data_IF_261734114726
#
_entry.id   IF_261734114726
#
_cell.length_a   1.000
_cell.length_b   1.000
_cell.length_c   1.000
_cell.angle_alpha   90.00
_cell.angle_beta   90.00
_cell.angle_gamma   90.00
#
_symmetry.space_group_name_H-M   'P 1'
#
loop_
_entity.id
_entity.type
_entity.pdbx_description
1 polymer ?
#
# COMPACT_ATOMS: atom_id res chain seq x y z
N UNK A 1 -10.98 11.06 -85.24
CA UNK A 1 -12.21 10.97 -85.04
C UNK A 1 -12.56 11.86 -83.72
N UNK A 2 -13.73 12.45 -83.87
CA UNK A 2 -14.00 13.61 -83.36
C UNK A 2 -15.27 13.46 -81.99
N UNK A 3 -14.73 14.47 -80.68
CA UNK A 3 -15.76 15.10 -79.81
C UNK A 3 -16.64 14.66 -80.44
N UNK A 4 -17.56 14.60 -78.83
CA UNK A 4 -18.59 15.77 -78.23
C UNK A 4 -19.03 14.98 -77.14
N UNK A 5 -19.50 16.22 -75.67
CA UNK A 5 -20.04 16.02 -74.64
C UNK A 5 -21.69 16.27 -74.54
N UNK A 6 -22.42 15.46 -73.64
CA UNK A 6 -23.34 15.99 -72.63
C UNK A 6 -24.94 16.07 -73.31
N UNK A 7 -25.76 15.61 -73.01
CA UNK A 7 -26.08 16.52 -71.53
C UNK A 7 -27.39 15.18 -71.11
N UNK A 8 -27.93 15.79 -69.78
CA UNK A 8 -29.24 15.52 -69.04
C UNK A 8 -30.27 14.34 -69.34
N UNK A 9 -31.36 13.97 -68.85
CA UNK A 9 -31.73 14.41 -66.90
C UNK A 9 -32.89 13.31 -66.28
N UNK A 10 -32.51 13.63 -65.13
CA UNK A 10 -33.58 13.59 -63.73
C UNK A 10 -34.41 12.82 -63.84
N UNK A 11 -34.89 12.13 -62.95
CA UNK A 11 -36.03 11.84 -62.16
C UNK A 11 -35.91 10.53 -60.53
N UNK A 12 -36.96 11.76 -59.74
CA UNK A 12 -36.95 10.92 -58.47
C UNK A 12 -36.24 10.11 -57.58
N UNK A 13 -35.70 10.64 -56.20
CA UNK A 13 -36.83 11.13 -55.13
C UNK A 13 -36.82 9.44 -53.98
N UNK A 14 -36.21 9.10 -53.56
CA UNK A 14 -36.55 8.17 -52.74
C UNK A 14 -35.50 8.66 -51.13
N UNK A 15 -35.98 9.39 -50.22
CA UNK A 15 -35.28 9.41 -49.48
C UNK A 15 -35.56 8.52 -47.61
N UNK A 16 -34.57 7.51 -48.03
CA UNK A 16 -34.81 6.77 -46.83
C UNK A 16 -33.92 7.11 -45.81
N UNK A 17 -34.30 7.74 -44.85
CA UNK A 17 -34.24 8.46 -43.93
C UNK A 17 -33.17 7.09 -42.94
N UNK A 18 -32.08 6.89 -43.10
CA UNK A 18 -31.15 5.61 -42.00
C UNK A 18 -30.67 6.78 -40.79
N UNK A 19 -31.68 6.95 -39.79
CA UNK A 19 -30.84 7.24 -38.64
C UNK A 19 -30.41 6.12 -38.05
N UNK A 20 -29.06 5.41 -38.75
CA UNK A 20 -28.07 4.58 -38.22
C UNK A 20 -27.48 5.07 -37.21
N UNK A 21 -28.29 4.81 -35.84
CA UNK A 21 -27.74 5.68 -34.81
C UNK A 21 -26.41 4.69 -34.96
N UNK A 22 -25.13 6.03 -35.10
CA UNK A 22 -23.39 5.42 -34.90
C UNK A 22 -23.66 5.18 -32.95
N UNK A 23 -23.82 4.35 -32.87
CA UNK A 23 -23.31 3.57 -31.32
C UNK A 23 -21.94 4.07 -31.28
N UNK A 24 -21.47 5.20 -30.58
CA UNK A 24 -19.93 5.76 -30.59
C UNK A 24 -19.74 4.61 -29.33
N UNK A 25 -19.10 3.21 -29.24
CA UNK A 25 -18.72 2.72 -28.62
C UNK A 25 -17.76 3.27 -28.15
N UNK A 26 -18.08 4.09 -27.15
CA UNK A 26 -17.22 4.94 -26.04
C UNK A 26 -16.62 3.36 -25.33
N UNK A 27 -14.94 3.47 -25.27
CA UNK A 27 -14.60 2.66 -24.12
C UNK A 27 -14.64 2.84 -22.90
N UNK A 28 -15.58 1.83 -21.91
CA UNK A 28 -16.09 2.11 -21.15
C UNK A 28 -14.74 1.69 -20.06
N UNK A 29 -14.12 3.25 -19.81
CA UNK A 29 -13.09 2.82 -18.92
C UNK A 29 -12.98 1.69 -17.83
N UNK A 30 -12.43 0.59 -18.10
CA UNK A 30 -12.22 -0.50 -16.99
C UNK A 30 -11.11 0.49 -15.74
N UNK A 31 -11.30 0.02 -14.76
CA UNK A 31 -10.80 0.38 -13.51
C UNK A 31 -9.41 0.21 -12.99
N UNK A 32 -8.77 0.81 -11.82
CA UNK A 32 -7.28 0.34 -11.61
C UNK A 32 -7.45 1.49 -10.77
N UNK A 33 -6.16 1.06 -9.65
CA UNK A 33 -5.81 1.23 -8.65
C UNK A 33 -4.29 0.85 -7.75
N UNK A 34 -2.90 2.15 -7.22
CA UNK A 34 -2.16 1.78 -8.25
C UNK A 34 -1.27 0.64 -7.00
N UNK A 35 -0.69 1.26 -6.03
CA UNK A 35 -1.15 0.46 -4.85
C UNK A 35 -2.42 0.37 -5.01
N UNK A 36 -2.95 -1.13 -5.00
CA UNK A 36 -3.79 -1.44 -5.21
C UNK A 36 -4.79 -1.04 -3.49
N UNK A 37 -5.96 -0.61 -3.86
CA UNK A 37 -6.52 -0.71 -2.09
C UNK A 37 -7.23 -1.84 -2.33
N UNK A 38 -7.78 -2.57 -1.18
CA UNK A 38 -8.38 -3.70 -0.79
C UNK A 38 -10.18 -3.11 -0.70
N UNK A 39 -10.74 -3.97 -1.24
CA UNK A 39 -12.48 -3.22 -1.67
C UNK A 39 -12.81 -1.58 -1.93
N UNK A 40 -11.80 -1.27 -2.60
CA UNK A 40 -11.87 0.15 -3.50
C UNK A 40 -12.84 0.47 -4.47
N UNK A 41 -13.55 -0.77 -4.93
CA UNK A 41 -14.39 -0.85 -5.81
C UNK A 41 -15.06 -0.05 -6.49
N UNK A 42 -15.53 1.17 -5.98
CA UNK A 42 -16.23 2.21 -6.39
C UNK A 42 -15.51 3.27 -7.47
N UNK A 43 -14.34 3.81 -6.77
CA UNK A 43 -13.70 5.20 -7.23
C UNK A 43 -12.63 4.81 -6.59
N UNK A 44 -11.90 6.26 -6.09
CA UNK A 44 -10.92 6.83 -4.82
C UNK A 44 -11.57 7.31 -3.58
N UNK A 45 -12.66 6.25 -3.51
CA UNK A 45 -13.68 6.32 -2.50
C UNK A 45 -13.63 5.48 -1.87
N UNK A 46 -12.94 4.78 -0.59
CA UNK A 46 -13.14 4.23 0.24
C UNK A 46 -11.95 3.52 0.45
N UNK A 47 -12.55 1.85 0.76
CA UNK A 47 -10.94 0.92 0.87
C UNK A 47 -10.85 0.41 2.50
N UNK A 48 -10.18 -0.69 2.97
CA UNK A 48 -10.17 -1.32 4.26
C UNK A 48 -8.81 -0.25 4.50
N UNK A 49 -9.03 -0.26 5.69
CA UNK A 49 -7.55 0.49 6.76
C UNK A 49 -7.77 0.04 7.79
N UNK A 50 -6.91 0.36 8.73
CA UNK A 50 -6.78 0.51 10.11
C UNK A 50 -7.43 2.37 10.93
N UNK A 51 -8.17 1.86 11.35
CA UNK A 51 -8.76 3.19 12.37
C UNK A 51 -7.86 3.93 13.17
N UNK A 52 -7.44 5.04 12.57
CA UNK A 52 -6.46 6.59 13.62
C UNK A 52 -7.00 6.76 14.79
N UNK A 53 -8.26 6.27 15.38
CA UNK A 53 -8.90 6.99 16.77
C UNK A 53 -8.92 5.58 17.43
N UNK A 54 -9.06 5.51 18.48
CA UNK A 54 -9.29 3.92 19.20
C UNK A 54 -10.31 3.50 19.25
N UNK A 55 -10.25 2.51 18.81
CA UNK A 55 -11.82 1.48 18.07
C UNK A 55 -11.17 -0.04 18.88
N UNK A 56 -12.60 -0.16 19.94
CA UNK A 56 -12.92 -1.43 20.00
C UNK A 56 -13.66 -2.44 19.21
N UNK A 57 -13.31 -3.84 19.06
CA UNK A 57 -13.93 -4.68 18.20
C UNK A 57 -14.11 -6.01 19.13
N UNK A 58 -15.14 -6.60 18.62
CA UNK A 58 -15.27 -7.64 19.96
C UNK A 58 -15.05 -7.95 21.61
N UNK A 59 -14.37 -6.37 21.99
CA UNK A 59 -13.85 -6.45 23.04
C UNK A 59 -12.54 -6.05 23.16
N UNK A 60 -11.73 -6.04 22.32
CA UNK A 60 -9.92 -5.93 22.01
C UNK A 60 -9.71 -4.45 20.90
N UNK A 61 -9.01 -3.77 21.89
CA UNK A 61 -8.45 -2.59 20.99
C UNK A 61 -8.49 -2.95 19.35
N UNK A 62 -8.75 -2.32 18.21
CA UNK A 62 -8.06 -2.78 16.64
C UNK A 62 -8.02 -1.37 16.38
N UNK A 63 -7.44 -0.55 16.57
CA UNK A 63 -6.58 1.04 15.64
C UNK A 63 -5.03 1.14 15.74
N UNK A 64 -5.07 2.11 15.09
CA UNK A 64 -3.31 2.80 15.15
C UNK A 64 -3.41 3.11 16.80
N UNK A 65 -4.21 3.77 17.82
CA UNK A 65 -4.01 4.33 19.03
C UNK A 65 -3.37 3.07 19.94
N UNK A 66 -1.79 3.44 20.21
CA UNK A 66 -0.90 2.71 20.49
C UNK A 66 0.05 1.72 19.58
N UNK A 67 -0.61 1.90 18.27
CA UNK A 67 0.10 1.63 17.23
C UNK A 67 -0.32 -0.27 17.32
N UNK A 68 -0.33 -0.75 16.11
CA UNK A 68 -0.35 -2.24 15.66
C UNK A 68 0.60 -3.16 16.02
N UNK A 69 0.04 -4.36 17.18
CA UNK A 69 0.70 -5.41 17.89
C UNK A 69 0.62 -6.71 16.95
N UNK A 70 1.95 -7.11 16.51
CA UNK A 70 2.30 -8.00 15.81
C UNK A 70 2.73 -9.67 16.91
N UNK A 71 2.02 -10.92 16.52
CA UNK A 71 2.57 -11.96 17.04
C UNK A 71 3.00 -12.88 16.58
N UNK A 72 3.15 -14.13 16.83
CA UNK A 72 4.64 -14.86 16.44
C UNK A 72 4.14 -16.54 16.62
N UNK A 73 3.79 -17.20 15.83
CA UNK A 73 3.45 -18.60 15.97
C UNK A 73 4.17 -18.97 16.66
N UNK A 74 4.14 -19.66 17.93
CA UNK A 74 5.03 -20.08 18.96
C UNK A 74 5.71 -19.58 19.82
N UNK A 75 5.15 -17.95 19.95
CA UNK A 75 5.46 -17.15 20.96
C UNK A 75 7.05 -16.88 21.36
N UNK A 76 7.78 -16.91 20.17
CA UNK A 76 9.37 -16.03 20.82
C UNK A 76 9.35 -16.31 18.73
N UNK A 77 10.70 -15.02 18.79
CA UNK A 77 11.27 -15.39 17.00
C UNK A 77 12.04 -16.51 17.31
N UNK A 78 12.51 -17.27 18.06
CA UNK A 78 12.95 -18.87 18.47
C UNK A 78 12.35 -20.19 17.65
N UNK A 79 11.28 -20.22 18.03
CA UNK A 79 9.92 -21.20 17.75
C UNK A 79 9.36 -20.87 16.79
N UNK A 80 9.39 -19.20 16.31
CA UNK A 80 8.95 -19.32 14.53
C UNK A 80 10.12 -19.40 13.44
N UNK A 81 11.13 -19.00 14.26
CA UNK A 81 12.11 -19.19 12.87
C UNK A 81 12.42 -20.95 12.47
N UNK A 82 12.23 -21.81 13.42
CA UNK A 82 12.59 -23.26 13.58
C UNK A 82 11.26 -23.81 13.02
N UNK A 83 10.21 -23.04 12.72
CA UNK A 83 9.06 -23.70 11.58
C UNK A 83 9.80 -23.65 10.26
N UNK A 84 10.89 -22.86 9.93
CA UNK A 84 10.81 -22.80 8.81
C UNK A 84 12.28 -23.87 7.99
N UNK A 85 12.33 -24.13 6.61
CA UNK A 85 13.67 -24.49 6.15
C UNK A 85 14.54 -23.64 6.09
N UNK A 86 15.58 -23.33 5.96
CA UNK A 86 16.72 -22.60 5.52
C UNK A 86 18.02 -22.89 4.44
N UNK A 87 18.58 -22.01 3.91
CA UNK A 87 19.79 -22.53 3.08
C UNK A 87 21.02 -22.34 4.14
N UNK A 88 20.68 -21.23 4.81
CA UNK A 88 21.28 -21.18 5.95
C UNK A 88 21.09 -20.73 6.96
N UNK A 89 20.57 -21.84 8.44
CA UNK A 89 19.83 -21.00 9.41
C UNK A 89 20.60 -19.57 9.97
N UNK A 90 19.06 -18.56 10.03
CA UNK A 90 20.03 -17.19 10.52
C UNK A 90 20.02 -17.29 11.94
N UNK A 91 20.93 -16.78 12.81
CA UNK A 91 20.82 -16.70 13.62
C UNK A 91 19.90 -15.93 14.31
N UNK A 92 19.57 -15.82 16.05
CA UNK A 92 18.39 -15.55 16.50
C UNK A 92 18.25 -14.16 16.56
N UNK A 93 19.25 -13.02 16.62
CA UNK A 93 19.27 -11.84 16.73
C UNK A 93 18.95 -11.34 15.26
N UNK A 94 19.93 -11.90 14.46
CA UNK A 94 19.57 -11.56 12.61
C UNK A 94 17.92 -11.53 12.47
N UNK A 95 17.68 -12.44 12.89
CA UNK A 95 16.25 -13.49 12.34
C UNK A 95 14.90 -12.40 12.87
N UNK A 96 15.08 -12.22 14.39
CA UNK A 96 14.25 -10.66 14.90
C UNK A 96 14.53 -9.24 14.16
N UNK A 97 16.19 -8.68 14.02
CA UNK A 97 16.34 -8.05 13.03
C UNK A 97 15.81 -7.89 12.05
N UNK A 98 15.38 -8.93 11.33
CA UNK A 98 14.62 -8.95 9.63
C UNK A 98 13.56 -9.00 9.93
N UNK A 99 12.73 -9.30 11.14
CA UNK A 99 11.39 -9.46 11.00
C UNK A 99 11.01 -7.59 11.91
N UNK A 100 11.57 -7.33 12.79
CA UNK A 100 11.54 -5.90 13.36
C UNK A 100 11.96 -4.98 11.70
N UNK A 101 13.29 -5.41 10.86
CA UNK A 101 13.52 -4.21 9.47
C UNK A 101 11.96 -4.37 8.67
N UNK A 102 11.55 -5.85 8.58
CA UNK A 102 10.16 -5.74 7.57
C UNK A 102 9.06 -4.95 8.19
N UNK A 103 8.68 -5.25 9.25
CA UNK A 103 7.95 -3.73 9.96
C UNK A 103 8.11 -2.23 9.81
N UNK A 104 9.48 -2.58 10.31
CA UNK A 104 10.19 -0.81 10.09
C UNK A 104 10.47 0.03 8.68
N UNK A 105 10.03 -1.23 7.52
CA UNK A 105 9.97 -0.55 6.35
C UNK A 105 8.80 0.60 5.95
N UNK A 106 8.04 0.20 6.37
CA UNK A 106 6.70 1.00 6.51
C UNK A 106 6.24 1.98 7.17
N UNK A 107 7.15 2.19 8.36
CA UNK A 107 7.44 3.44 9.26
C UNK A 107 8.41 4.77 8.72
N UNK A 108 8.87 3.96 7.84
CA UNK A 108 10.74 4.99 7.32
C UNK A 108 9.93 6.20 6.48
N UNK A 109 10.51 7.66 6.75
CA UNK A 109 9.98 9.14 5.98
C UNK A 109 10.81 8.51 4.77
N UNK A 110 9.75 8.96 4.08
CA UNK A 110 9.54 9.30 2.12
C UNK A 110 11.23 9.68 2.12
N UNK A 111 12.09 9.03 1.22
CA UNK A 111 13.17 9.60 0.72
C UNK A 111 12.85 10.72 -0.21
N UNK A 112 11.96 10.47 -1.11
CA UNK A 112 11.59 11.63 -2.36
C UNK A 112 10.93 12.64 -1.84
N UNK A 113 9.81 12.79 -1.34
CA UNK A 113 9.50 14.00 -0.15
C UNK A 113 9.26 14.57 0.40
N UNK A 114 9.92 13.48 1.77
CA UNK A 114 10.04 13.84 3.05
C UNK A 114 9.03 13.67 3.89
N UNK A 115 7.96 12.71 3.59
CA UNK A 115 6.67 12.89 4.23
C UNK A 115 6.96 11.79 5.24
N UNK A 116 6.28 11.37 6.66
CA UNK A 116 6.54 10.64 7.97
C UNK A 116 5.68 9.68 7.13
N UNK A 117 4.90 9.23 8.52
CA UNK A 117 4.17 8.48 8.73
C UNK A 117 3.78 8.16 10.50
N UNK A 118 2.43 8.41 11.16
CA UNK A 118 2.09 7.78 12.50
C UNK A 118 2.27 6.31 12.88
N UNK A 119 2.07 5.17 11.56
CA UNK A 119 2.33 4.07 11.82
C UNK A 119 3.39 3.58 12.52
N UNK A 120 2.85 2.83 13.73
CA UNK A 120 4.20 2.08 14.52
C UNK A 120 3.79 0.89 14.87
N UNK A 121 4.76 -0.83 14.63
CA UNK A 121 4.56 -1.70 15.17
C UNK A 121 5.36 -2.36 16.70
N UNK A 122 4.81 -3.22 17.01
CA UNK A 122 5.18 -3.58 18.39
C UNK A 122 5.12 -5.09 18.52
N UNK A 123 6.26 -6.05 18.85
CA UNK A 123 5.79 -7.26 19.22
C UNK A 123 5.34 -7.41 20.49
N UNK A 124 4.02 -8.11 20.60
CA UNK A 124 3.27 -8.75 21.47
C UNK A 124 3.28 -9.95 21.24
N UNK A 125 4.46 -10.72 21.82
CA UNK A 125 4.34 -12.45 22.01
C UNK A 125 4.25 -12.76 23.52
N UNK A 126 3.56 -12.40 23.93
CA UNK A 126 2.27 -12.69 25.02
C UNK A 126 1.17 -12.99 24.80
N UNK A 127 0.81 -12.43 23.95
CA UNK A 127 -0.41 -12.66 23.20
C UNK A 127 -0.64 -14.19 22.78
N UNK A 128 -1.26 -14.83 22.49
CA UNK A 128 -0.96 -16.02 21.50
C UNK A 128 -1.63 -15.96 19.93
N UNK A 129 -1.08 -16.50 19.38
CA UNK A 129 -1.30 -16.34 17.73
C UNK A 129 -2.87 -17.30 17.73
N UNK A 130 -3.77 -16.62 17.19
CA UNK A 130 -4.80 -17.47 17.41
C UNK A 130 -5.29 -18.26 15.84
N UNK A 131 -5.65 -19.26 16.00
CA UNK A 131 -5.29 -20.30 14.65
C UNK A 131 -6.10 -20.02 13.91
N UNK A 132 -5.46 -19.77 12.27
CA UNK A 132 -5.96 -20.15 11.31
C UNK A 132 -6.55 -21.09 10.17
N UNK A 133 -7.31 -21.29 10.24
CA UNK A 133 -8.09 -22.59 10.05
C UNK A 133 -7.18 -23.16 8.41
N UNK A 134 -6.77 -24.51 8.52
CA UNK A 134 -6.02 -25.15 7.57
C UNK A 134 -6.29 -25.27 6.09
N UNK A 135 -5.50 -24.74 4.86
CA UNK A 135 -5.96 -24.61 3.69
C UNK A 135 -7.52 -24.05 3.64
N UNK A 136 -7.91 -23.07 4.33
CA UNK A 136 -9.40 -22.55 3.81
C UNK A 136 -9.32 -21.03 4.12
N UNK A 137 -8.19 -19.87 4.47
CA UNK A 137 -8.40 -18.50 5.22
C UNK A 137 -9.04 -18.03 6.22
N UNK A 138 -8.83 -16.90 6.77
CA UNK A 138 -9.32 -16.54 7.66
C UNK A 138 -8.33 -16.05 8.73
N UNK A 139 -8.75 -14.37 9.31
CA UNK A 139 -8.17 -14.51 10.42
C UNK A 139 -9.08 -14.74 12.40
N UNK A 140 -8.48 -14.36 12.99
CA UNK A 140 -9.11 -14.51 14.85
C UNK A 140 -8.95 -13.59 15.58
N UNK A 141 -9.76 -12.92 15.60
CA UNK A 141 -9.72 -11.21 15.87
C UNK A 141 -9.23 -11.65 17.18
N UNK A 142 -8.60 -12.97 17.68
CA UNK A 142 -8.27 -12.93 19.73
C UNK A 142 -6.95 -12.56 19.55
N UNK A 143 -5.92 -13.10 18.16
CA UNK A 143 -4.68 -12.46 18.35
C UNK A 143 -4.33 -10.83 18.43
N UNK A 144 -3.31 -10.97 17.88
CA UNK A 144 -2.80 -9.35 18.16
C UNK A 144 -3.43 -8.56 17.27
N UNK A 145 -2.82 -7.21 16.47
CA UNK A 145 -3.04 -7.22 15.46
C UNK A 145 -2.55 -7.88 13.84
N UNK A 146 -2.07 -8.27 14.14
CA UNK A 146 -1.12 -8.85 12.63
C UNK A 146 -0.59 -10.58 13.23
N UNK A 147 -0.83 -11.69 13.16
CA UNK A 147 -0.55 -12.65 13.97
C UNK A 147 0.56 -13.53 12.33
N UNK A 148 1.38 -13.81 12.94
CA UNK A 148 2.10 -14.16 11.62
C UNK A 148 2.36 -15.66 11.83
N UNK A 149 2.12 -16.63 10.94
CA UNK A 149 2.26 -17.68 10.78
C UNK A 149 3.61 -18.74 10.06
N UNK A 150 3.24 -20.35 9.70
CA UNK A 150 4.60 -21.15 9.04
C UNK A 150 2.98 -21.94 8.85
N UNK A 151 2.94 -22.39 7.82
CA UNK A 151 1.97 -23.41 7.25
C UNK A 151 2.46 -24.31 6.31
N UNK A 152 2.12 -25.47 5.90
CA UNK A 152 2.72 -26.48 5.29
C UNK A 152 1.45 -26.45 3.89
N UNK A 153 0.23 -25.44 4.66
CA UNK A 153 -1.01 -25.74 3.76
C UNK A 153 -1.59 -24.66 3.58
N UNK A 154 -2.26 -23.85 2.36
CA UNK A 154 -2.49 -22.50 2.80
C UNK A 154 -3.36 -22.44 1.18
N UNK A 155 -4.13 -21.00 1.28
CA UNK A 155 -4.78 -20.94 -0.01
C UNK A 155 -4.13 -21.14 -1.08
N UNK A 156 -2.56 -20.41 -1.62
CA UNK A 156 -1.76 -20.76 -2.23
C UNK A 156 -0.85 -21.68 -2.90
N UNK A 157 -0.63 -22.65 -1.53
CA UNK A 157 0.09 -23.80 -2.00
C UNK A 157 -0.58 -24.79 -0.75
N UNK A 158 -0.63 -26.36 -1.39
CA UNK A 158 -0.66 -27.47 -0.81
C UNK A 158 0.36 -28.20 -0.18
N UNK A 159 0.41 -29.22 0.43
CA UNK A 159 1.25 -29.92 0.94
C UNK A 159 2.71 -30.47 0.18
N UNK A 160 3.35 -30.22 0.17
CA UNK A 160 4.64 -30.55 -0.48
C UNK A 160 5.02 -29.43 -1.19
N UNK A 161 4.48 -28.40 -1.76
CA UNK A 161 5.15 -27.34 -2.33
C UNK A 161 6.18 -26.69 -2.18
N UNK A 162 7.42 -26.52 -3.08
CA UNK A 162 8.98 -26.13 -2.75
C UNK A 162 8.87 -24.52 -3.05
N UNK A 163 7.88 -23.37 -3.34
CA UNK A 163 7.81 -22.36 -3.66
C UNK A 163 7.96 -21.53 -2.51
N UNK A 164 8.12 -20.30 -2.24
CA UNK A 164 8.70 -19.51 -1.31
C UNK A 164 7.45 -18.60 -1.23
N UNK A 165 6.23 -18.98 -0.75
CA UNK A 165 5.43 -17.79 -0.30
C UNK A 165 4.82 -17.50 0.83
N UNK A 166 4.36 -16.14 0.50
CA UNK A 166 3.42 -15.39 1.61
C UNK A 166 1.60 -15.44 1.17
N UNK A 167 0.87 -15.24 1.77
CA UNK A 167 -0.17 -14.58 2.22
C UNK A 167 -0.84 -14.09 3.54
N UNK A 168 -1.27 -12.89 2.56
CA UNK A 168 -2.25 -12.37 3.96
C UNK A 168 -3.68 -12.54 3.96
N UNK A 169 -4.34 -12.76 4.72
CA UNK A 169 -5.34 -12.63 5.35
C UNK A 169 -6.07 -11.32 6.12
N UNK A 170 -6.97 -10.83 6.11
CA UNK A 170 -7.07 -9.99 7.21
C UNK A 170 -9.06 -10.07 6.90
N UNK A 171 -9.63 -9.33 8.48
CA UNK A 171 -10.88 -8.89 8.29
C UNK A 171 -11.40 -7.77 8.61
N UNK A 172 -11.97 -6.90 7.86
CA UNK A 172 -12.88 -5.59 8.08
C UNK A 172 -14.18 -6.03 8.05
N UNK A 173 -14.55 -4.41 9.16
CA UNK A 173 -16.19 -4.31 9.17
C UNK A 173 -16.67 -3.23 8.54
N UNK A 174 -18.09 -3.41 8.24
CA UNK A 174 -18.91 -2.22 7.39
C UNK A 174 -19.00 -0.89 8.26
N UNK A 175 -17.76 -0.48 9.25
CA UNK A 175 -18.16 0.97 9.65
C UNK A 175 -16.41 1.77 9.21
N UNK A 176 -17.16 3.31 8.76
CA UNK A 176 -16.04 4.10 8.50
C UNK A 176 -15.01 4.68 9.56
N UNK A 177 -13.68 4.61 9.10
CA UNK A 177 -12.48 4.71 10.23
C UNK A 177 -12.64 6.57 10.46
N UNK A 178 -11.89 6.67 11.02
CA UNK A 178 -11.19 8.36 11.16
C UNK A 178 -9.69 8.00 10.25
N UNK A 179 -9.44 9.04 9.70
CA UNK A 179 -8.07 9.17 9.41
C UNK A 179 -6.66 9.70 10.44
N UNK A 180 -5.42 9.62 10.06
CA UNK A 180 -4.68 9.87 10.60
C UNK A 180 -4.43 11.73 10.88
N UNK A 181 -5.03 11.91 9.38
CA UNK A 181 -5.14 13.65 9.26
C UNK A 181 -6.11 14.29 10.50
N UNK A 182 -7.05 12.93 11.41
CA UNK A 182 -8.21 13.41 12.10
C UNK A 182 -9.68 13.67 11.23
N UNK A 183 -9.39 12.92 9.85
CA UNK A 183 -10.89 13.39 9.11
C UNK A 183 -11.96 12.26 9.42
N UNK A 184 -12.47 11.99 10.61
CA UNK A 184 -13.10 11.40 11.18
C UNK A 184 -14.87 10.97 10.10
N UNK A 185 -15.21 9.10 10.18
CA UNK A 185 -15.99 9.05 9.69
C UNK A 185 -16.01 9.21 8.02
N UNK A 186 -14.59 8.66 7.59
CA UNK A 186 -14.19 8.98 5.93
C UNK A 186 -15.12 7.96 5.23
N UNK A 187 -16.07 8.55 4.29
CA UNK A 187 -16.49 7.53 3.58
C UNK A 187 -16.23 6.89 2.42
N UNK A 188 -17.09 4.96 2.53
CA UNK A 188 -16.42 4.18 1.96
C UNK A 188 -15.73 3.40 2.45
N UNK A 189 -14.41 4.20 3.47
CA UNK A 189 -13.50 3.21 4.08
C UNK A 189 -14.48 1.90 5.17
N UNK A 190 -13.52 1.13 5.42
CA UNK A 190 -13.76 -0.14 6.36
C UNK A 190 -12.87 -0.33 7.26
N UNK A 191 -12.84 0.05 8.39
CA UNK A 191 -11.98 -0.47 9.32
C UNK A 191 -11.78 -1.77 9.41
N UNK A 192 -10.36 -2.57 8.97
CA UNK A 192 -9.66 -3.61 9.21
C UNK A 192 -10.12 -3.78 10.74
N UNK A 193 -10.14 -4.83 11.22
CA UNK A 193 -10.20 -5.85 12.74
C UNK A 193 -9.49 -7.11 12.98
N UNK A 194 -8.10 -6.94 12.12
CA UNK A 194 -7.42 -8.59 12.54
C UNK A 194 -6.48 -8.53 11.34
N UNK A 195 -5.39 -8.86 11.33
CA UNK A 195 -4.40 -9.66 9.79
C UNK A 195 -3.66 -10.45 10.13
N UNK A 196 -3.61 -11.75 9.25
CA UNK A 196 -2.72 -13.01 9.58
C UNK A 196 -1.65 -13.08 8.32
N UNK A 197 -0.31 -12.86 8.30
CA UNK A 197 0.45 -13.33 7.27
C UNK A 197 1.40 -14.80 7.91
N UNK A 198 1.15 -15.14 6.79
CA UNK A 198 0.90 -16.85 6.49
C UNK A 198 2.32 -17.26 5.29
N UNK A 199 3.13 -17.66 6.26
CA UNK A 199 4.56 -18.06 5.45
C UNK A 199 4.81 -19.78 4.74
N UNK A 200 4.47 -20.30 3.28
CA UNK A 200 4.55 -21.50 3.83
C UNK A 200 5.95 -22.29 4.10
N UNK A 201 5.73 -23.20 5.45
CA UNK A 201 6.75 -23.90 5.89
C UNK A 201 7.08 -25.48 5.62
N UNK A 202 6.42 -25.75 4.15
CA UNK A 202 6.85 -26.90 3.44
C UNK A 202 8.97 -27.17 3.51
N UNK A 203 8.83 -28.46 3.32
CA UNK A 203 10.38 -28.45 4.03
C UNK A 203 11.33 -28.40 2.46
N UNK A 204 10.55 -27.81 1.49
CA UNK A 204 11.37 -27.64 0.56
C UNK A 204 11.13 -26.24 -0.02
N UNK A 205 10.45 -25.24 0.51
CA UNK A 205 10.35 -24.03 0.68
C UNK A 205 11.51 -23.38 1.38
N UNK A 206 12.40 -23.31 0.73
CA UNK A 206 14.14 -22.97 1.46
C UNK A 206 14.34 -21.43 1.45
N UNK A 207 14.56 -20.85 2.29
CA UNK A 207 14.44 -19.75 2.42
C UNK A 207 15.74 -19.20 2.98
N UNK A 208 16.14 -17.75 2.57
CA UNK A 208 17.35 -17.02 2.78
C UNK A 208 16.91 -16.25 3.69
N UNK A 209 17.21 -15.55 4.72
CA UNK A 209 17.07 -14.28 5.59
C UNK A 209 16.43 -13.22 4.78
N UNK A 210 17.32 -12.64 3.56
CA UNK A 210 16.80 -11.59 2.82
C UNK A 210 15.46 -11.81 2.14
N UNK A 211 14.91 -12.84 1.91
CA UNK A 211 14.07 -13.42 0.67
C UNK A 211 13.08 -13.48 1.53
N UNK A 212 13.26 -14.04 2.90
CA UNK A 212 11.92 -14.10 4.39
C UNK A 212 11.54 -12.43 4.17
N UNK A 213 12.65 -11.69 4.80
CA UNK A 213 12.27 -10.19 4.90
C UNK A 213 11.90 -9.56 4.43
N UNK A 214 12.05 -9.60 2.89
CA UNK A 214 11.86 -9.31 1.79
C UNK A 214 10.02 -9.48 1.24
N UNK A 215 9.91 -10.72 0.87
CA UNK A 215 8.51 -10.92 1.43
C UNK A 215 7.54 -10.77 2.54
N UNK A 216 7.82 -10.93 3.80
CA UNK A 216 7.31 -10.24 4.76
C UNK A 216 6.92 -8.36 4.82
N UNK A 217 8.21 -7.97 3.98
CA UNK A 217 7.74 -6.32 3.91
C UNK A 217 6.16 -6.31 2.89
N UNK A 218 6.45 -6.95 1.77
CA UNK A 218 5.32 -7.64 0.70
C UNK A 218 4.14 -7.59 1.46
N UNK A 219 3.70 -8.30 1.95
CA UNK A 219 2.76 -9.25 3.15
C UNK A 219 2.60 -8.06 4.14
N UNK A 220 3.21 -7.29 5.41
CA UNK A 220 2.57 -6.27 5.96
C UNK A 220 2.02 -5.01 4.91
N UNK A 221 2.37 -5.04 3.80
CA UNK A 221 1.30 -3.51 2.72
C UNK A 221 0.11 -4.27 2.73
N UNK A 222 -0.01 -5.32 2.92
CA UNK A 222 -1.46 -5.94 2.50
C UNK A 222 -1.86 -5.82 3.87
N UNK A 223 -1.55 -6.47 5.07
CA UNK A 223 -2.11 -6.13 6.56
C UNK A 223 -2.33 -4.14 6.60
N UNK A 224 -1.78 -3.96 5.86
CA UNK A 224 -2.25 -2.35 5.91
C UNK A 224 -3.16 -1.82 5.14
N UNK A 225 -3.92 -2.49 4.28
CA UNK A 225 -5.25 -2.97 3.31
C UNK A 225 -4.43 -2.39 1.39
N UNK A 226 -3.12 -2.67 1.51
CA UNK A 226 -2.96 -2.77 -0.02
C UNK A 226 -3.09 -3.97 -0.79
N UNK A 227 -2.87 -4.24 -1.79
CA UNK A 227 -3.60 -5.25 -3.06
C UNK A 227 -2.28 -5.55 -3.77
N UNK A 228 -1.88 -6.73 -4.20
CA UNK A 228 -0.80 -6.74 -5.19
C UNK A 228 -1.23 -5.80 -6.74
N UNK A 229 -0.44 -5.17 -7.16
CA UNK A 229 -0.02 -4.52 -8.28
C UNK A 229 -0.56 -4.90 -9.64
N UNK A 230 -0.53 -6.46 -9.54
CA UNK A 230 -0.96 -7.46 -10.77
C UNK A 230 -2.32 -7.81 -11.16
N UNK A 231 -2.81 -7.15 -12.33
CA UNK A 231 -4.26 -7.34 -12.96
C UNK A 231 -4.78 -8.91 -13.12
N UNK A 232 -3.88 -9.80 -12.45
CA UNK A 232 -4.35 -11.52 -12.40
C UNK A 232 -4.48 -12.10 -11.47
N UNK A 233 -4.07 -11.30 -10.08
CA UNK A 233 -4.41 -11.91 -8.86
C UNK A 233 -5.26 -10.98 -8.00
N UNK A 234 -5.55 -10.23 -8.22
CA UNK A 234 -6.91 -9.25 -7.54
C UNK A 234 -7.51 -8.02 -9.03
N UNK A 235 -8.70 -7.86 -9.01
CA UNK A 235 -9.48 -6.99 -9.69
C UNK A 235 -9.40 -5.50 -9.14
N UNK A 236 -8.12 -5.41 -8.36
CA UNK A 236 -6.85 -5.08 -8.97
C UNK A 236 -6.60 -3.96 -10.37
N UNK A 237 -5.69 -3.94 -10.41
CA UNK A 237 -5.61 -2.26 -10.38
C UNK A 237 -3.91 -1.51 -10.12
N UNK A 238 -3.47 -0.52 -10.29
CA UNK A 238 -3.60 1.06 -11.29
C UNK A 238 -4.05 2.97 -11.03
N UNK A 239 -3.52 3.46 -9.92
CA UNK A 239 -3.47 4.55 -9.46
C UNK A 239 -2.95 5.61 -10.09
N UNK A 240 -2.23 5.93 -10.97
CA UNK A 240 -1.60 6.93 -11.37
C UNK A 240 -1.91 8.59 -11.07
N UNK A 241 -1.25 9.60 -10.95
CA UNK A 241 -1.50 10.88 -11.36
C UNK A 241 -1.41 11.05 -12.96
N UNK A 242 -0.82 10.29 -13.35
CA UNK A 242 -0.19 10.60 -14.92
C UNK A 242 0.22 9.35 -15.96
N UNK A 243 0.11 8.13 -15.45
CA UNK A 243 0.78 7.22 -15.91
C UNK A 243 0.58 7.00 -17.90
N UNK A 244 1.75 7.01 -18.45
CA UNK A 244 1.83 6.30 -20.07
C UNK A 244 2.36 5.26 -20.15
N UNK A 245 1.31 4.44 -20.61
CA UNK A 245 2.29 3.02 -20.79
C UNK A 245 2.31 3.28 -22.64
N UNK A 246 2.17 4.02 -23.19
CA UNK A 246 3.28 4.47 -24.63
C UNK A 246 4.78 3.90 -25.34
N UNK A 247 5.32 3.48 -23.81
CA UNK A 247 6.66 3.07 -24.66
C UNK A 247 7.42 3.21 -22.75
N UNK A 248 8.44 1.85 -22.72
CA UNK A 248 9.28 1.83 -21.56
C UNK A 248 9.64 2.90 -20.85
N UNK A 249 10.18 3.51 -21.87
CA UNK A 249 10.47 5.22 -21.33
C UNK A 249 9.85 6.22 -20.76
N UNK A 250 8.34 6.00 -21.25
CA UNK A 250 7.37 6.81 -20.42
C UNK A 250 6.65 5.93 -19.34
N UNK A 251 6.31 4.82 -19.63
CA UNK A 251 5.72 3.85 -18.23
C UNK A 251 6.89 3.81 -16.89
N UNK A 252 8.63 3.74 -17.49
CA UNK A 252 9.33 4.14 -16.14
C UNK A 252 9.09 5.44 -15.58
N UNK A 253 8.74 5.97 -16.20
CA UNK A 253 8.51 7.77 -16.13
C UNK A 253 7.75 8.38 -15.42
N UNK A 254 6.13 7.51 -15.60
CA UNK A 254 5.03 7.70 -14.37
C UNK A 254 5.25 6.78 -13.40
N UNK A 255 5.42 5.22 -13.41
CA UNK A 255 5.43 4.67 -12.51
C UNK A 255 6.82 4.44 -11.55
N UNK A 256 7.48 5.39 -11.62
CA UNK A 256 8.92 6.27 -10.91
C UNK A 256 8.52 7.33 -10.14
N UNK A 257 7.45 8.37 -10.36
CA UNK A 257 7.36 9.72 -10.06
C UNK A 257 6.98 9.66 -8.58
N UNK A 258 7.61 10.56 -7.89
CA UNK A 258 6.70 11.04 -6.38
C UNK A 258 5.78 11.24 -6.18
N UNK A 259 4.41 10.80 -6.20
CA UNK A 259 2.76 10.86 -5.81
C UNK A 259 2.32 11.26 -4.68
N UNK A 260 3.51 10.59 -3.51
CA UNK A 260 2.66 10.79 -2.21
C UNK A 260 2.62 12.08 -1.69
N UNK A 261 3.30 13.23 -2.20
CA UNK A 261 3.19 14.74 -2.03
C UNK A 261 2.17 15.56 -2.74
N UNK A 262 0.68 14.60 -3.41
CA UNK A 262 0.08 14.72 -4.25
C UNK A 262 -1.22 14.30 -3.52
N UNK A 263 -0.92 13.89 -2.75
CA UNK A 263 -2.33 12.89 -1.54
C UNK A 263 -3.02 14.05 -0.75
N UNK A 264 -4.33 14.60 -1.02
CA UNK A 264 -5.67 14.88 -0.50
C UNK A 264 -5.27 14.85 1.20
N UNK A 265 -4.89 15.13 1.85
CA UNK A 265 -4.50 14.65 3.14
C UNK A 265 -5.70 14.31 3.72
N UNK A 266 -6.92 15.15 3.76
CA UNK A 266 -7.91 15.00 4.57
C UNK A 266 -9.02 14.00 4.03
N UNK A 267 -8.99 14.44 2.16
CA UNK A 267 -10.16 13.16 1.75
C UNK A 267 -8.83 12.96 0.31
N UNK A 268 -8.35 11.57 0.64
CA UNK A 268 -7.45 11.03 -0.35
C UNK A 268 -8.27 10.73 -1.47
N UNK A 269 -9.37 10.72 -1.63
CA UNK A 269 -10.27 10.52 -2.70
C UNK A 269 -10.70 11.87 -3.37
N UNK A 270 -9.74 13.08 -3.30
CA UNK A 270 -10.11 14.26 -3.74
C UNK A 270 -8.61 14.30 -4.46
N UNK A 271 -7.82 13.36 -4.60
CA UNK A 271 -6.48 14.16 -4.62
C UNK A 271 -6.29 13.64 -6.55
N UNK A 272 -5.28 14.47 -7.15
CA UNK A 272 -5.30 14.64 -8.16
C UNK A 272 -4.86 13.29 -9.33
N UNK A 273 -5.48 12.52 -8.98
CA UNK A 273 -4.91 10.49 -9.36
C UNK A 273 -6.32 10.56 -10.37
N UNK A 274 -6.13 9.33 -10.84
CA UNK A 274 -7.17 8.66 -12.14
C UNK A 274 -6.40 6.91 -12.09
N UNK A 275 -7.52 6.34 -12.60
CA UNK A 275 -7.45 5.14 -12.93
C UNK A 275 -7.03 4.58 -14.24
N UNK A 276 -6.26 3.34 -14.01
CA UNK A 276 -5.35 3.29 -15.63
C UNK A 276 -5.21 1.73 -15.30
N UNK A 277 -5.36 0.91 -16.31
CA UNK A 277 -4.77 -0.37 -16.78
C UNK A 277 -3.18 -0.61 -16.98
N UNK A 278 -2.69 -0.70 -15.85
CA UNK A 278 -1.05 -1.18 -16.10
C UNK A 278 -0.95 -2.80 -16.01
N UNK A 279 -0.03 -3.02 -17.57
CA UNK A 279 -0.07 -4.56 -18.14
C UNK A 279 1.13 -5.33 -17.09
N UNK A 280 1.12 -6.16 -16.72
CA UNK A 280 2.40 -7.12 -16.64
C UNK A 280 2.74 -7.35 -17.61
N UNK A 281 4.28 -7.00 -17.83
CA UNK A 281 4.74 -6.42 -18.99
C UNK A 281 5.39 -5.16 -19.44
N UNK A 282 6.26 -5.11 -19.80
CA UNK A 282 7.11 -4.03 -20.84
C UNK A 282 6.14 -3.34 -22.14
N UNK A 283 5.70 -2.69 -22.14
CA UNK A 283 5.70 -1.08 -21.30
C UNK A 283 4.57 -1.33 -20.16
N UNK A 284 5.05 -1.47 -18.66
CA UNK A 284 4.14 -1.54 -17.58
C UNK A 284 4.95 -2.08 -16.81
N UNK A 285 4.57 -2.98 -15.25
CA UNK A 285 5.31 -3.01 -14.31
C UNK A 285 6.85 -3.71 -14.64
N UNK A 286 6.59 -4.71 -15.17
CA UNK A 286 8.06 -4.91 -15.49
C UNK A 286 9.35 -4.47 -16.46
N UNK A 287 8.47 -3.10 -16.55
CA UNK A 287 9.77 -2.07 -17.95
C UNK A 287 10.74 -1.81 -16.61
N UNK A 288 11.65 -2.32 -16.51
CA UNK A 288 13.30 -1.91 -16.24
C UNK A 288 13.45 -1.05 -15.80
N UNK A 289 13.84 -0.97 -13.79
CA UNK A 289 13.62 0.15 -13.38
C UNK A 289 12.31 0.69 -12.23
N UNK A 290 11.28 0.16 -12.66
CA UNK A 290 10.02 -0.13 -11.87
C UNK A 290 10.51 -1.22 -11.28
N UNK A 291 10.27 -0.67 -9.91
CA UNK A 291 11.14 -1.67 -8.84
C UNK A 291 9.85 -1.59 -7.75
N UNK A 292 8.32 -2.06 -7.57
CA UNK A 292 7.30 -1.47 -7.04
C UNK A 292 7.26 -3.30 -5.37
N UNK A 293 7.38 -2.44 -4.49
CA UNK A 293 7.60 -3.94 -3.53
C UNK A 293 6.18 -4.84 -3.73
N UNK A 294 5.06 -3.82 -4.30
CA UNK A 294 3.53 -4.82 -3.85
C UNK A 294 3.22 -5.01 -5.17
N UNK A 295 4.49 -5.73 -5.89
CA UNK A 295 4.20 -6.74 -7.34
C UNK A 295 4.13 -8.37 -6.70
N UNK A 296 3.60 -9.18 -6.80
CA UNK A 296 3.38 -10.51 -6.09
C UNK A 296 4.62 -11.12 -6.87
N UNK A 297 4.74 -11.36 -7.93
CA UNK A 297 5.43 -12.03 -8.35
C UNK A 297 7.28 -11.51 -8.60
N UNK A 298 7.54 -10.58 -8.62
CA UNK A 298 9.41 -9.88 -8.51
C UNK A 298 9.28 -9.51 -6.70
N UNK A 299 8.04 -8.92 -6.11
CA UNK A 299 8.40 -8.24 -4.69
C UNK A 299 9.38 -6.78 -4.87
N UNK A 300 9.35 -6.05 -6.60
CA UNK A 300 10.46 -4.89 -6.26
C UNK A 300 11.76 -5.48 -6.43
N UNK A 301 11.91 -6.80 -6.42
CA UNK A 301 13.51 -6.83 -6.85
C UNK A 301 14.39 -6.84 -8.07
N UNK A 302 14.77 -5.50 -8.25
CA UNK A 302 15.57 -5.22 -9.55
C UNK A 302 17.20 -4.65 -9.00
N UNK A 303 17.81 -4.56 -9.62
CA UNK A 303 19.45 -3.91 -9.76
C UNK A 303 19.33 -2.32 -8.97
N UNK A 304 18.29 -1.46 -9.09
CA UNK A 304 18.01 -0.72 -8.31
C UNK A 304 17.79 -0.64 -6.95
N UNK A 305 16.97 -1.55 -6.43
CA UNK A 305 16.20 -2.19 -5.39
C UNK A 305 16.55 -3.70 -5.08
N UNK A 306 17.35 -3.97 -4.48
CA UNK A 306 18.11 -5.57 -4.37
C UNK A 306 17.13 -6.46 -3.29
N UNK A 307 17.13 -7.17 -3.16
CA UNK A 307 16.52 -8.07 -2.28
C UNK A 307 17.63 -7.72 -0.75
N UNK A 308 18.53 -7.35 -1.09
CA UNK A 308 19.39 -6.95 0.31
C UNK A 308 18.97 -5.73 0.91
N UNK A 309 18.20 -4.71 -0.09
CA UNK A 309 17.40 -3.58 0.56
C UNK A 309 16.78 -3.85 2.00
N UNK A 310 17.27 -3.15 2.75
CA UNK A 310 16.49 -2.78 4.32
C UNK A 310 15.45 -1.94 4.16
N UNK A 311 15.20 -0.88 2.86
CA UNK A 311 14.27 -0.05 3.01
C UNK A 311 13.50 0.02 1.52
N UNK A 312 12.81 -1.46 1.19
CA UNK A 312 12.20 -1.63 -0.04
C UNK A 312 11.69 -0.80 -0.58
N UNK A 313 10.71 -0.03 -0.03
CA UNK A 313 9.65 0.46 -0.54
C UNK A 313 10.05 1.51 -1.29
N UNK A 314 9.48 1.64 -2.82
CA UNK A 314 9.77 2.77 -4.07
C UNK A 314 8.83 4.10 -3.64
N UNK A 315 8.43 4.64 -4.57
CA UNK A 315 7.38 6.39 -4.93
C UNK A 315 6.12 6.26 -4.75
N UNK A 316 5.66 4.70 -5.23
CA UNK A 316 4.17 4.32 -5.23
C UNK A 316 3.68 3.29 -4.04
N UNK A 317 4.85 2.60 -3.16
CA UNK A 317 4.52 2.02 -2.28
C UNK A 317 4.09 2.60 -1.41
N UNK A 318 5.28 4.29 -1.62
CA UNK A 318 5.28 5.53 -0.13
C UNK A 318 4.04 6.33 -0.98
N UNK A 319 3.24 5.93 -2.05
CA UNK A 319 2.00 6.62 -2.13
C UNK A 319 1.01 6.01 -1.61
N UNK A 320 0.69 4.80 -1.97
CA UNK A 320 -0.82 4.17 -1.06
C UNK A 320 -0.49 3.93 0.30
N UNK A 321 0.69 3.99 0.56
CA UNK A 321 1.02 4.43 2.74
C UNK A 321 0.38 5.73 2.69
N UNK A 322 0.99 6.73 1.41
CA UNK A 322 0.13 8.50 2.50
C UNK A 322 -1.27 8.23 1.96
N UNK A 323 -1.77 7.18 0.84
CA UNK A 323 -2.89 7.39 0.45
C UNK A 323 -3.91 6.97 1.59
N UNK A 324 -3.73 5.53 2.27
CA UNK A 324 -4.26 5.06 3.41
C UNK A 324 -4.25 5.72 4.46
N UNK A 325 -2.88 6.30 5.04
CA UNK A 325 -2.52 7.27 6.68
C UNK A 325 -1.95 8.16 6.20
N UNK A 326 -2.85 9.42 5.81
CA UNK A 326 -1.74 10.34 4.97
C UNK A 326 -1.44 11.27 6.72
N UNK A 327 -0.31 11.40 6.18
CA UNK A 327 0.77 12.06 7.48
C UNK A 327 0.48 13.38 7.29
N UNK A 328 0.13 14.48 7.96
CA UNK A 328 -0.13 15.76 7.87
C UNK A 328 1.38 15.92 9.43
N UNK A 329 1.69 17.08 8.13
CA UNK A 329 3.18 17.60 8.61
C UNK A 329 2.78 18.84 8.84
N UNK A 330 2.51 19.03 10.16
CA UNK A 330 2.34 20.02 11.23
C UNK A 330 3.50 20.57 11.16
N UNK A 331 3.39 22.00 11.11
CA UNK A 331 5.02 22.91 11.11
C UNK A 331 5.51 23.10 12.27
N UNK A 332 6.32 22.38 12.60
CA UNK A 332 6.52 23.01 14.48
C UNK A 332 6.70 24.56 14.91
N UNK A 333 6.10 25.32 15.02
CA UNK A 333 5.87 26.40 15.47
C UNK A 333 7.12 27.35 15.50
N UNK A 334 8.25 27.18 15.09
CA UNK A 334 9.35 27.81 14.98
C UNK A 334 9.46 28.96 16.05
N UNK A 335 10.19 28.74 17.31
CA UNK A 335 9.99 29.44 18.44
C UNK A 335 10.59 30.69 18.50
N UNK A 336 11.21 30.69 17.50
CA UNK A 336 12.25 32.02 17.25
C UNK A 336 10.98 33.59 17.63
N UNK A 337 9.87 33.26 17.55
CA UNK A 337 9.34 34.35 17.94
C UNK A 337 9.17 34.83 19.34
N UNK A 338 9.54 33.88 20.28
CA UNK A 338 9.66 33.93 21.62
C UNK A 338 10.87 34.50 22.09
N UNK A 339 12.12 34.66 21.43
CA UNK A 339 13.43 35.39 21.80
C UNK A 339 13.52 36.73 21.33
N UNK A 340 12.46 36.88 20.66
CA UNK A 340 12.47 38.35 20.46
C UNK A 340 11.57 39.63 20.97
N UNK A 341 10.70 39.07 21.81
CA UNK A 341 9.70 39.79 23.06
C UNK A 341 10.56 40.31 24.67
N UNK A 342 11.97 39.29 24.90
CA UNK A 342 12.39 40.18 26.20
C UNK A 342 13.33 40.94 26.04
N UNK A 343 13.59 41.58 24.45
CA UNK A 343 15.23 42.49 24.71
C UNK A 343 14.73 43.70 24.67
N UNK A 344 13.57 44.37 25.06
CA UNK A 344 13.36 45.72 25.06
C UNK A 344 12.72 46.11 26.28
N UNK A 345 12.39 45.66 27.62
CA UNK A 345 12.22 45.87 28.88
C UNK A 345 12.63 46.64 29.67
N UNK A 346 14.42 46.42 29.04
CA UNK A 346 15.48 46.32 30.28
C UNK A 346 16.59 47.37 30.27
N UNK A 347 16.46 48.61 29.82
CA UNK A 347 17.16 49.62 30.38
C UNK A 347 16.52 51.28 30.61
N UNK A 348 16.18 51.26 31.48
CA UNK A 348 15.24 52.74 32.06
C UNK A 348 15.32 53.15 33.36
N UNK A 349 15.66 54.20 33.85
CA UNK A 349 15.15 54.62 35.37
C UNK A 349 16.26 54.07 36.27
N UNK A 350 17.48 54.64 36.69
CA UNK A 350 17.76 54.61 37.83
C UNK A 350 18.08 56.02 38.39
N UNK A 351 17.55 56.59 39.28
CA UNK A 351 16.94 58.17 39.43
C UNK A 351 17.70 58.56 40.60
N UNK A 352 18.46 60.10 40.56
CA UNK A 352 19.27 60.27 41.16
C UNK A 352 18.76 60.42 42.78
N UNK A 353 19.20 60.26 44.05
CA UNK A 353 18.84 60.98 45.06
C UNK A 353 20.10 61.92 45.46
N UNK A 354 19.64 63.18 45.55
CA UNK A 354 20.30 64.27 46.52
C UNK A 354 21.38 64.09 47.59
N UNK A 355 21.83 64.71 47.81
CA UNK A 355 22.48 65.41 49.37
C UNK A 355 22.18 67.01 48.73
#
# INVERSE_FOLDING_TARGET
MNFKLVTKRFFRSAILTTVGTLAVLFPTAQKSEAFVIWRNSEGLSGGSRWDAAPRTINGLERSLDGGLRYSLQGGSYQAFRDLFTWDIVPVLDDFQAGIEQAFNAWTVVDPGTGLGTDLFFTADLETPVVGFNEGQGGVDFRGAEIDLFGSNNAFFWDVGDNRRFGETNFNDIDETVTLTSGTVNYAGSRAISGADIIFNSNPGAVYTLDVFRRLLTHEIGHTLGLGDVEDNINPGAFIDDNYDGTTSAMARATLTNPIAQLVDVRNPANSPFSLFTVPNGDPGVDTRGVDILMESQGLGIAPGNPVTNLKPLTNDDYGGRQFLYPFVSVPEPTSILGLLTLGTLGAGSAVKKKL
#
